data_IF_002648148550
#
_entry.id   IF_002648148550
#
_cell.length_a   1.000
_cell.length_b   1.000
_cell.length_c   1.000
_cell.angle_alpha   90.00
_cell.angle_beta   90.00
_cell.angle_gamma   90.00
#
_symmetry.space_group_name_H-M   'P 1'
#
loop_
_entity.id
_entity.type
_entity.pdbx_description
1 polymer ?
#
# COMPACT_ATOMS: atom_id res chain seq x y z
N UNK A 1 -4.52 -13.10 8.77
CA UNK A 1 -3.70 -12.81 8.62
C UNK A 1 -4.12 -11.16 7.81
N UNK A 2 -2.64 -10.13 7.80
CA UNK A 2 -2.88 -9.46 6.98
C UNK A 2 -3.58 -9.09 5.44
N UNK A 3 -4.33 -8.79 5.09
CA UNK A 3 -5.03 -8.73 3.61
C UNK A 3 -4.22 -8.51 2.81
N UNK A 4 -3.26 -7.59 3.08
CA UNK A 4 -2.40 -7.19 2.43
C UNK A 4 -1.12 -7.02 2.82
N UNK A 5 0.03 -7.34 1.82
CA UNK A 5 1.84 -7.02 2.18
C UNK A 5 2.21 -6.12 1.51
N UNK A 6 2.91 -5.03 2.89
CA UNK A 6 2.78 -3.55 2.35
C UNK A 6 4.95 -3.73 2.23
N UNK A 7 5.73 -3.46 1.58
CA UNK A 7 7.35 -2.91 1.23
C UNK A 7 7.10 -1.06 1.98
N UNK A 8 7.79 -1.19 2.87
CA UNK A 8 7.99 0.89 2.80
C UNK A 8 8.84 0.94 1.98
N UNK A 9 8.60 2.25 0.99
CA UNK A 9 9.82 2.37 0.08
C UNK A 9 10.33 4.11 0.30
N UNK A 10 9.75 4.72 1.40
CA UNK A 10 10.03 6.13 2.03
C UNK A 10 9.14 6.45 3.24
N UNK A 11 9.64 7.20 4.19
CA UNK A 11 9.01 7.91 4.96
C UNK A 11 9.75 9.10 4.96
N UNK A 12 9.12 10.16 4.73
CA UNK A 12 9.57 11.72 4.49
C UNK A 12 8.29 12.50 4.98
N UNK A 13 8.34 13.69 5.34
CA UNK A 13 7.65 15.10 5.74
C UNK A 13 8.04 15.78 4.73
N UNK A 14 6.47 15.81 4.46
CA UNK A 14 5.93 17.47 3.34
C UNK A 14 4.79 18.13 3.67
N UNK A 15 5.00 19.54 3.78
CA UNK A 15 3.66 20.63 4.42
C UNK A 15 3.74 20.40 5.91
N UNK A 16 4.80 20.00 6.57
CA UNK A 16 5.12 19.57 8.10
C UNK A 16 4.19 18.22 8.80
N UNK A 17 3.61 17.36 7.56
CA UNK A 17 3.24 16.20 7.07
C UNK A 17 3.82 14.77 7.73
N UNK A 18 3.63 13.71 8.19
CA UNK A 18 4.93 12.78 8.43
C UNK A 18 3.91 11.65 7.03
N UNK A 19 4.57 11.63 6.12
CA UNK A 19 4.13 10.26 4.94
C UNK A 19 5.05 9.48 4.99
N UNK A 20 4.03 8.47 4.19
CA UNK A 20 4.94 7.03 3.99
C UNK A 20 4.28 6.61 2.67
N UNK A 21 5.39 6.23 1.41
CA UNK A 21 5.07 5.18 0.29
C UNK A 21 5.11 4.31 1.02
N UNK A 22 4.18 3.39 0.49
CA UNK A 22 3.87 2.45 0.69
C UNK A 22 3.70 0.95 -0.68
N UNK A 23 4.68 0.24 -0.66
CA UNK A 23 4.36 -0.86 -2.33
C UNK A 23 3.61 -1.58 -1.77
N UNK A 24 2.21 -2.24 -2.32
CA UNK A 24 1.87 -3.74 -2.35
C UNK A 24 2.82 -4.54 -3.01
N UNK A 25 2.96 -5.39 -1.84
CA UNK A 25 3.70 -6.47 -2.60
C UNK A 25 3.40 -7.26 -3.78
N UNK A 26 3.86 -7.65 -4.84
CA UNK A 26 3.87 -8.33 -5.83
C UNK A 26 2.87 -7.46 -6.80
N UNK A 27 2.91 -6.40 -6.64
CA UNK A 27 2.40 -5.49 -8.08
C UNK A 27 3.39 -3.89 -7.95
N UNK A 28 3.11 -3.37 -8.84
CA UNK A 28 3.64 -2.12 -8.69
C UNK A 28 2.93 -1.05 -8.51
N UNK A 29 1.67 -1.41 -7.38
CA UNK A 29 0.99 -0.03 -6.92
C UNK A 29 1.62 0.17 -5.76
N UNK A 30 1.70 1.78 -5.47
CA UNK A 30 2.32 2.78 -4.60
C UNK A 30 1.04 3.51 -4.24
N UNK A 31 0.87 3.26 -2.45
CA UNK A 31 0.02 4.12 -1.70
C UNK A 31 1.00 4.89 -0.60
N UNK A 32 0.52 6.37 -1.38
CA UNK A 32 1.38 7.52 -0.65
C UNK A 32 0.45 7.90 1.18
N UNK A 33 0.47 7.71 2.10
CA UNK A 33 -0.25 8.23 3.26
C UNK A 33 0.18 9.31 3.94
N UNK A 34 -0.04 10.18 4.43
CA UNK A 34 -0.11 10.91 5.88
C UNK A 34 -0.23 9.94 7.26
N UNK A 35 0.45 9.27 7.98
CA UNK A 35 0.54 9.23 9.25
C UNK A 35 1.79 9.35 10.29
N UNK A 36 1.62 8.42 11.56
CA UNK A 36 2.66 9.35 12.90
C UNK A 36 3.43 8.08 12.69
N UNK A 37 2.88 6.88 12.25
CA UNK A 37 3.48 5.46 12.44
C UNK A 37 3.39 4.56 11.20
N UNK A 38 4.58 3.73 10.79
CA UNK A 38 4.80 3.00 9.71
C UNK A 38 3.00 1.74 10.03
N UNK A 39 3.02 0.99 11.55
CA UNK A 39 1.59 0.31 11.28
C UNK A 39 0.44 1.02 11.20
N UNK A 40 0.48 2.54 11.20
CA UNK A 40 -1.12 3.38 10.97
C UNK A 40 -1.14 3.41 9.66
N UNK A 41 0.23 3.43 8.77
CA UNK A 41 0.46 3.60 7.39
C UNK A 41 -0.10 2.69 6.52
N UNK A 42 0.25 1.47 7.15
CA UNK A 42 -0.32 0.21 6.60
C UNK A 42 -1.46 0.03 7.14
N UNK A 43 -2.25 0.51 8.35
CA UNK A 43 -3.79 0.17 7.87
C UNK A 43 -4.32 1.18 7.38
N UNK A 44 -3.84 2.29 7.48
CA UNK A 44 -4.68 3.22 5.75
C UNK A 44 -4.26 3.04 4.75
N UNK A 45 -3.56 2.50 4.49
CA UNK A 45 -3.38 2.26 3.04
C UNK A 45 -4.45 0.59 2.82
N UNK A 46 -4.51 -0.62 3.59
CA UNK A 46 -5.32 -1.48 3.34
C UNK A 46 -6.60 -0.52 3.45
N UNK A 47 -7.35 -0.09 4.40
CA UNK A 47 -8.49 0.62 4.19
C UNK A 47 -8.92 1.55 2.76
N UNK A 48 -7.62 2.37 2.29
CA UNK A 48 -7.83 2.73 0.69
C UNK A 48 -8.11 1.52 -0.14
N UNK A 49 -6.79 0.70 -0.35
CA UNK A 49 -7.17 -0.56 -0.85
C UNK A 49 -8.55 -1.46 -0.63
N UNK A 50 -9.18 -1.58 0.25
CA UNK A 50 -10.56 -1.86 0.67
C UNK A 50 -11.73 -1.25 0.34
N UNK A 51 -11.80 0.50 -0.01
CA UNK A 51 -12.51 1.02 -0.61
C UNK A 51 -12.24 1.45 -2.06
N UNK A 52 -11.41 0.79 -2.49
CA UNK A 52 -10.66 0.85 -3.95
C UNK A 52 -11.29 -0.66 -5.00
N UNK A 53 -11.22 -0.53 -6.04
CA UNK A 53 -11.39 -2.04 -6.97
C UNK A 53 -10.18 -2.12 -7.02
N UNK A 54 -8.52 -1.42 -6.57
CA UNK A 54 -7.81 -2.14 -6.08
C UNK A 54 -7.32 -3.22 -6.55
N UNK A 55 -7.68 -4.04 -5.20
CA UNK A 55 -8.01 -4.82 -4.87
C UNK A 55 -8.32 -6.53 -6.01
N UNK A 56 -8.98 -5.73 -6.70
CA UNK A 56 -9.41 -6.86 -7.90
C UNK A 56 -8.10 -7.09 -9.19
N UNK A 57 -7.56 -5.54 -9.17
CA UNK A 57 -6.76 -5.48 -10.03
C UNK A 57 -5.09 -6.27 -9.36
N UNK A 58 -4.98 -6.59 -7.94
CA UNK A 58 -3.30 -6.95 -7.57
C UNK A 58 -3.74 -8.14 -7.55
N UNK A 59 -5.07 -8.88 -7.85
CA UNK A 59 -4.93 -10.51 -7.64
C UNK A 59 -5.08 -10.82 -9.21
N UNK A 60 -6.01 -10.21 -10.21
CA UNK A 60 -5.42 -10.31 -11.40
C UNK A 60 -4.04 -10.54 -12.21
N UNK A 61 -3.13 -9.33 -11.34
CA UNK A 61 -1.78 -9.67 -11.97
C UNK A 61 -0.80 -10.69 -11.52
N UNK A 62 -1.51 -11.43 -10.28
CA UNK A 62 -0.69 -12.57 -10.15
C UNK A 62 -1.11 -13.91 -10.62
N UNK A 63 -1.79 -13.71 -11.67
CA UNK A 63 -1.76 -15.12 -12.18
C UNK A 63 -1.25 -15.09 -13.45
N UNK A 64 -1.34 -13.83 -14.03
CA UNK A 64 -0.61 -13.14 -15.29
C UNK A 64 0.73 -13.87 -15.42
N UNK A 65 1.49 -13.58 -14.35
CA UNK A 65 2.94 -13.96 -13.87
C UNK A 65 3.35 -15.53 -13.97
N UNK A 66 2.53 -16.22 -13.48
CA UNK A 66 2.70 -17.43 -13.66
C UNK A 66 2.33 -18.48 -14.95
N UNK A 67 2.55 -17.64 -16.10
CA UNK A 67 2.27 -18.08 -17.56
C UNK A 67 3.94 -18.15 -17.88
#
# INVERSE_FOLDING_TARGET
>A
MPKYEFELIEEYFLEGEHRYRLKVKGSNLIINVAASSLEEAASKAAGILEQTNAAAFINANKEGSRS
#
